data_IF_107699137217
#
_entry.id   IF_107699137217
#
_cell.length_a   1.000
_cell.length_b   1.000
_cell.length_c   1.000
_cell.angle_alpha   90.00
_cell.angle_beta   90.00
_cell.angle_gamma   90.00
#
_symmetry.space_group_name_H-M   'P 1'
#
loop_
_entity.id
_entity.type
_entity.pdbx_description
1 polymer ?
#
# COMPACT_ATOMS: atom_id res chain seq x y z
N UNK A 1 -13.43 48.47 -27.59
CA UNK A 1 -13.99 46.90 -28.09
C UNK A 1 -14.37 46.87 -27.30
N UNK A 2 -15.41 46.29 -26.73
CA UNK A 2 -16.61 45.73 -27.07
C UNK A 2 -16.59 44.52 -26.06
N UNK A 3 -17.72 44.40 -25.04
CA UNK A 3 -18.05 43.52 -23.94
C UNK A 3 -19.21 42.21 -24.80
N UNK A 4 -18.92 40.89 -24.85
CA UNK A 4 -19.73 40.04 -24.98
C UNK A 4 -19.68 39.04 -24.11
N UNK A 5 -20.55 38.75 -22.74
CA UNK A 5 -21.62 38.68 -22.70
C UNK A 5 -22.24 37.17 -22.56
N UNK A 6 -22.75 36.49 -21.72
CA UNK A 6 -23.35 35.25 -21.57
C UNK A 6 -23.99 34.35 -22.60
N UNK A 7 -23.68 33.16 -21.88
CA UNK A 7 -24.87 32.17 -22.24
C UNK A 7 -24.94 30.78 -21.16
N UNK A 8 -25.67 30.88 -20.04
CA UNK A 8 -26.09 29.71 -19.82
C UNK A 8 -26.97 29.08 -20.61
N UNK A 9 -27.38 27.99 -21.31
CA UNK A 9 -28.34 27.28 -21.32
C UNK A 9 -27.92 25.68 -20.86
N UNK A 10 -29.42 25.62 -19.45
CA UNK A 10 -30.00 24.47 -19.61
C UNK A 10 -30.44 23.34 -20.81
N UNK A 11 -30.19 21.94 -20.43
CA UNK A 11 -30.69 21.56 -21.32
C UNK A 11 -32.26 21.12 -20.81
N UNK A 12 -33.24 21.11 -21.87
CA UNK A 12 -34.59 20.42 -20.96
C UNK A 12 -34.77 19.38 -21.14
N UNK A 13 -35.46 18.64 -20.58
CA UNK A 13 -36.57 17.50 -20.70
C UNK A 13 -37.39 17.12 -21.97
N UNK A 14 -37.17 16.48 -22.66
CA UNK A 14 -38.10 16.41 -23.63
C UNK A 14 -38.55 14.85 -23.88
N UNK A 15 -39.09 13.80 -23.72
CA UNK A 15 -39.81 12.61 -24.02
C UNK A 15 -40.83 12.49 -24.95
N UNK A 16 -40.41 11.89 -25.98
CA UNK A 16 -41.37 11.01 -26.03
C UNK A 16 -41.15 9.65 -26.83
N UNK A 17 -42.37 8.46 -26.75
CA UNK A 17 -43.78 8.97 -27.32
C UNK A 17 -43.94 7.24 -26.78
N UNK A 18 -45.54 7.25 -27.01
CA UNK A 18 -45.95 6.17 -26.44
C UNK A 18 -45.97 5.67 -28.13
N UNK A 19 -46.02 4.28 -27.65
CA UNK A 19 -46.26 3.13 -28.68
C UNK A 19 -47.09 2.11 -28.29
N UNK A 20 -48.65 2.43 -28.78
CA UNK A 20 -49.36 1.48 -28.54
C UNK A 20 -49.39 -0.01 -29.21
N UNK A 21 -50.07 -0.94 -28.39
CA UNK A 21 -50.72 -2.05 -28.43
C UNK A 21 -50.45 -3.08 -30.01
N UNK A 22 -49.53 -4.17 -29.26
CA UNK A 22 -49.72 -5.80 -29.89
C UNK A 22 -50.65 -6.21 -28.87
N UNK A 23 -52.02 -6.65 -29.40
CA UNK A 23 -52.54 -7.26 -28.27
C UNK A 23 -52.15 -8.48 -27.74
N UNK A 24 -52.48 -8.95 -26.51
CA UNK A 24 -52.45 -10.29 -25.61
C UNK A 24 -52.24 -11.38 -26.00
N UNK A 25 -51.61 -11.91 -26.22
CA UNK A 25 -51.25 -13.25 -26.95
C UNK A 25 -51.41 -14.12 -25.18
N UNK A 26 -52.20 -14.63 -25.47
CA UNK A 26 -52.31 -15.75 -24.08
C UNK A 26 -51.35 -16.21 -23.77
N UNK A 27 -51.14 -16.00 -22.19
CA UNK A 27 -49.40 -16.86 -21.98
C UNK A 27 -49.75 -17.91 -21.81
N UNK A 28 -48.78 -18.98 -22.18
CA UNK A 28 -48.53 -20.49 -21.90
C UNK A 28 -49.19 -20.99 -20.81
N UNK A 29 -49.57 -21.75 -19.85
CA UNK A 29 -50.13 -22.10 -19.23
C UNK A 29 -49.19 -22.72 -18.37
N UNK A 30 -49.46 -22.24 -17.06
CA UNK A 30 -47.76 -22.47 -16.12
C UNK A 30 -47.94 -24.05 -15.84
N UNK A 31 -46.29 -24.15 -16.47
CA UNK A 31 -45.94 -25.13 -16.07
C UNK A 31 -46.08 -25.97 -14.47
N UNK A 32 -46.51 -27.23 -14.26
CA UNK A 32 -46.50 -27.92 -12.64
C UNK A 32 -45.58 -27.08 -11.58
N UNK A 33 -45.99 -26.38 -10.60
CA UNK A 33 -44.95 -26.33 -10.02
C UNK A 33 -43.63 -27.13 -9.85
N UNK A 34 -42.42 -26.80 -10.34
CA UNK A 34 -40.78 -27.17 -9.79
C UNK A 34 -41.34 -27.99 -8.03
N UNK A 35 -41.24 -28.74 -7.59
CA UNK A 35 -40.97 -29.13 -6.24
C UNK A 35 -39.60 -28.25 -6.29
N UNK A 36 -40.48 -27.15 -5.15
CA UNK A 36 -39.37 -26.55 -4.15
C UNK A 36 -38.03 -27.17 -4.05
N UNK A 37 -36.79 -27.64 -4.12
CA UNK A 37 -35.69 -28.35 -3.86
C UNK A 37 -35.68 -28.44 -2.30
N UNK A 38 -35.90 -29.46 -1.80
CA UNK A 38 -35.80 -29.54 -0.46
C UNK A 38 -34.92 -28.99 0.42
N UNK A 39 -35.08 -28.25 1.31
CA UNK A 39 -34.37 -27.12 1.79
C UNK A 39 -33.43 -27.92 3.00
N UNK A 40 -31.95 -28.02 2.15
CA UNK A 40 -30.77 -28.78 2.64
C UNK A 40 -31.24 -28.81 4.29
N UNK A 41 -31.26 -30.09 5.00
CA UNK A 41 -30.86 -30.57 6.43
C UNK A 41 -30.46 -29.67 7.33
N UNK A 42 -30.58 -28.96 8.05
CA UNK A 42 -29.82 -27.63 9.16
C UNK A 42 -28.40 -28.57 9.19
N UNK A 43 -28.32 -29.61 9.34
CA UNK A 43 -27.27 -30.41 10.06
C UNK A 43 -26.00 -30.33 8.78
N UNK A 44 -26.47 -30.46 7.29
CA UNK A 44 -25.90 -30.23 6.21
C UNK A 44 -25.42 -28.69 6.13
N UNK A 45 -26.21 -27.83 6.28
CA UNK A 45 -25.91 -26.46 6.08
C UNK A 45 -24.84 -25.99 7.55
N UNK A 46 -24.58 -26.53 8.63
CA UNK A 46 -24.56 -26.60 9.53
C UNK A 46 -22.47 -27.18 9.21
N UNK A 47 -22.51 -28.74 8.83
CA UNK A 47 -21.05 -28.90 8.22
C UNK A 47 -20.79 -28.17 7.34
N UNK A 48 -21.41 -27.52 6.08
CA UNK A 48 -20.91 -26.97 5.17
C UNK A 48 -19.78 -25.60 5.67
N UNK A 49 -21.28 -24.92 6.86
CA UNK A 49 -20.44 -23.42 7.42
C UNK A 49 -19.23 -23.79 8.34
N UNK A 50 -19.46 -24.77 8.79
CA UNK A 50 -17.96 -25.21 9.14
C UNK A 50 -17.12 -25.56 8.70
N UNK A 51 -17.09 -26.55 7.96
CA UNK A 51 -15.61 -26.02 6.60
C UNK A 51 -14.93 -24.74 5.71
N UNK A 52 -16.75 -24.25 5.75
CA UNK A 52 -16.41 -22.94 5.18
C UNK A 52 -15.33 -22.03 6.23
N UNK A 53 -15.67 -22.04 7.26
CA UNK A 53 -14.85 -21.08 8.19
C UNK A 53 -13.28 -22.13 8.87
N UNK A 54 -13.34 -23.52 8.63
CA UNK A 54 -12.27 -23.95 8.40
C UNK A 54 -11.32 -23.15 7.62
N UNK A 55 -11.60 -23.19 6.09
CA UNK A 55 -11.18 -23.42 4.97
C UNK A 55 -10.66 -21.41 5.09
N UNK A 56 -11.16 -20.61 5.28
CA UNK A 56 -10.92 -19.30 5.78
C UNK A 56 -10.21 -19.12 6.44
N UNK A 57 -10.09 -19.65 7.66
CA UNK A 57 -8.87 -20.13 8.77
C UNK A 57 -7.43 -20.20 8.25
N UNK A 58 -7.73 -21.44 7.49
CA UNK A 58 -6.45 -21.74 6.49
C UNK A 58 -5.68 -20.83 5.51
N UNK A 59 -6.64 -19.92 4.73
CA UNK A 59 -6.41 -19.01 3.61
C UNK A 59 -5.48 -17.91 4.60
N UNK A 60 -6.26 -17.30 5.78
CA UNK A 60 -6.12 -16.67 6.21
C UNK A 60 -4.56 -16.54 7.24
N UNK A 61 -4.34 -18.00 7.66
CA UNK A 61 -2.79 -18.44 8.26
C UNK A 61 -1.95 -18.84 7.23
N UNK A 62 -2.71 -19.28 5.95
CA UNK A 62 -1.30 -18.64 4.73
C UNK A 62 -0.91 -17.42 4.10
N UNK A 63 -1.57 -16.55 4.69
CA UNK A 63 -1.51 -15.23 4.43
C UNK A 63 -0.60 -14.46 5.14
N UNK A 64 -0.92 -15.04 6.44
CA UNK A 64 0.20 -14.44 7.54
C UNK A 64 1.49 -15.35 7.13
N UNK A 65 1.48 -16.41 6.86
CA UNK A 65 2.59 -16.82 6.45
C UNK A 65 4.11 -16.05 5.16
N UNK A 66 2.75 -15.73 4.02
CA UNK A 66 3.54 -14.87 3.34
C UNK A 66 4.03 -13.54 3.37
N UNK A 67 3.05 -12.82 4.31
CA UNK A 67 3.69 -11.81 4.82
C UNK A 67 4.67 -11.63 5.54
N UNK A 68 4.97 -12.79 6.33
CA UNK A 68 5.92 -12.94 6.73
C UNK A 68 7.46 -13.06 6.31
N UNK A 69 7.39 -14.28 5.21
CA UNK A 69 8.23 -14.45 4.48
C UNK A 69 8.57 -13.46 3.53
N UNK A 70 7.50 -12.71 3.09
CA UNK A 70 7.59 -10.98 2.27
C UNK A 70 8.51 -10.47 2.70
N UNK A 71 8.36 -10.27 4.34
CA UNK A 71 9.25 -9.39 4.94
C UNK A 71 10.60 -9.74 5.51
N UNK A 72 10.89 -11.46 5.59
CA UNK A 72 11.91 -12.10 5.89
C UNK A 72 12.86 -11.38 4.27
N UNK A 73 12.28 -11.99 3.10
CA UNK A 73 12.89 -11.82 1.78
C UNK A 73 12.98 -10.21 1.50
N UNK A 74 12.31 -8.65 1.82
CA UNK A 74 12.66 -8.04 1.62
C UNK A 74 14.07 -7.39 2.73
N UNK A 75 14.07 -8.00 3.92
CA UNK A 75 15.47 -7.68 4.88
C UNK A 75 16.54 -8.36 4.33
N UNK A 76 16.79 -9.41 4.07
CA UNK A 76 17.48 -10.04 3.23
C UNK A 76 17.99 -9.50 2.32
N UNK A 77 17.50 -8.94 1.30
CA UNK A 77 18.03 -7.88 0.38
C UNK A 77 18.48 -6.82 0.33
N UNK A 78 17.76 -6.32 1.70
CA UNK A 78 18.44 -5.24 2.26
C UNK A 78 19.68 -5.34 3.30
N UNK A 79 20.11 -6.25 3.46
CA UNK A 79 21.64 -6.81 4.04
C UNK A 79 22.80 -7.14 3.14
N UNK A 80 21.66 -7.91 1.95
CA UNK A 80 22.83 -8.18 0.98
C UNK A 80 23.53 -6.92 0.10
N UNK A 81 22.43 -6.18 -0.02
CA UNK A 81 22.92 -4.56 -0.87
C UNK A 81 23.34 -3.71 0.27
N UNK A 82 23.51 -3.75 1.42
CA UNK A 82 24.14 -2.70 2.02
C UNK A 82 25.66 -3.80 2.11
N UNK A 83 25.34 -5.05 2.33
CA UNK A 83 27.09 -5.72 2.39
C UNK A 83 27.68 -4.85 0.73
N UNK A 84 27.13 -5.59 -0.40
CA UNK A 84 27.73 -4.54 -1.65
C UNK A 84 28.35 -3.66 -1.47
N UNK A 85 27.58 -2.58 -0.75
CA UNK A 85 27.44 -0.87 -1.42
C UNK A 85 28.73 -0.62 0.26
N UNK A 86 28.89 -1.52 1.30
CA UNK A 86 30.23 -1.62 1.95
C UNK A 86 31.91 -2.01 1.80
N UNK A 87 31.29 -3.31 1.07
CA UNK A 87 32.57 -3.59 0.34
C UNK A 87 32.89 -3.18 -0.86
N UNK A 88 32.26 -2.67 -1.67
CA UNK A 88 32.53 -1.44 -2.54
C UNK A 88 33.70 -0.32 -2.17
N UNK A 89 33.63 -0.04 -0.59
CA UNK A 89 34.44 0.92 -0.20
C UNK A 89 35.44 0.27 0.49
N UNK A 90 36.08 -0.66 0.48
CA UNK A 90 36.96 -1.55 0.51
C UNK A 90 38.01 -1.63 -0.30
N UNK A 91 38.96 -1.52 -0.25
CA UNK A 91 40.68 -1.41 -1.01
C UNK A 91 41.22 -2.44 -0.68
N UNK A 92 40.48 -3.78 -1.02
CA UNK A 92 40.98 -5.19 -0.98
C UNK A 92 40.86 -6.24 -1.62
N UNK A 93 41.61 -6.84 -1.69
CA UNK A 93 41.96 -7.89 -2.58
C UNK A 93 40.31 -8.95 -2.20
N UNK A 94 40.05 -9.27 -1.37
CA UNK A 94 38.63 -10.10 -0.63
C UNK A 94 37.51 -9.47 -0.90
N UNK A 95 36.58 -8.73 -2.18
CA UNK A 95 35.69 -8.40 -2.48
C UNK A 95 34.92 -9.45 -2.77
N UNK A 96 33.88 -10.13 -1.90
CA UNK A 96 33.23 -11.23 -2.43
C UNK A 96 31.84 -10.73 -3.44
N UNK A 97 31.57 -9.29 -3.70
CA UNK A 97 30.49 -9.22 -5.07
C UNK A 97 31.12 -8.45 -5.84
N UNK A 98 32.46 -8.38 -5.65
CA UNK A 98 33.44 -7.88 -7.17
C UNK A 98 33.06 -6.14 -7.19
N UNK A 99 32.44 -5.68 -8.32
CA UNK A 99 32.29 -4.54 -8.90
C UNK A 99 30.69 -3.99 -8.65
N UNK A 100 29.62 -5.00 -8.05
CA UNK A 100 28.38 -5.01 -8.49
C UNK A 100 27.80 -3.65 -7.47
N UNK A 101 26.67 -3.45 -7.83
CA UNK A 101 26.25 -2.24 -7.69
C UNK A 101 24.88 -2.57 -7.13
N UNK A 102 24.07 -1.40 -6.59
CA UNK A 102 22.53 -1.53 -6.14
C UNK A 102 21.77 -1.86 -7.03
N UNK A 103 22.06 -1.36 -8.05
CA UNK A 103 21.50 -1.13 -9.49
C UNK A 103 21.42 -2.96 -10.36
N UNK A 104 22.77 -3.45 -10.69
CA UNK A 104 22.85 -4.46 -10.40
C UNK A 104 21.65 -5.44 -9.80
N UNK A 105 21.74 -5.20 -8.47
CA UNK A 105 20.83 -6.24 -7.30
C UNK A 105 19.33 -5.90 -8.10
N UNK A 106 19.16 -4.70 -8.32
CA UNK A 106 17.43 -4.11 -8.76
C UNK A 106 17.61 -4.71 -10.56
N UNK A 107 18.23 -5.46 -11.06
CA UNK A 107 18.06 -5.61 -12.40
C UNK A 107 18.12 -7.49 -12.07
N UNK A 108 19.05 -7.95 -11.76
CA UNK A 108 18.85 -9.51 -11.64
C UNK A 108 17.71 -9.65 -10.65
N UNK A 109 17.13 -9.00 -9.61
CA UNK A 109 15.93 -9.46 -9.11
C UNK A 109 14.81 -8.86 -9.88
N UNK A 110 14.82 -7.84 -11.33
CA UNK A 110 13.94 -7.62 -12.05
C UNK A 110 12.65 -6.71 -10.77
N UNK A 111 13.49 -5.99 -9.77
CA UNK A 111 12.89 -4.86 -9.08
C UNK A 111 12.84 -3.54 -9.38
N UNK A 112 12.18 -2.80 -9.13
CA UNK A 112 12.41 -1.07 -8.98
C UNK A 112 13.42 -0.56 -8.22
N UNK A 113 14.88 0.38 -8.88
CA UNK A 113 15.58 0.57 -7.82
C UNK A 113 15.59 0.88 -6.80
N UNK A 114 13.74 2.14 -6.89
CA UNK A 114 13.75 2.70 -5.32
C UNK A 114 12.97 1.53 -4.48
N UNK A 115 12.33 0.11 -5.03
CA UNK A 115 12.06 -0.93 -3.98
C UNK A 115 13.40 -1.53 -3.32
N UNK A 116 14.80 -2.16 -3.65
CA UNK A 116 16.01 -1.76 -3.23
C UNK A 116 16.53 -1.11 -2.38
N UNK A 117 16.16 0.43 -2.76
CA UNK A 117 16.94 1.26 -1.79
C UNK A 117 15.53 0.86 -0.41
N UNK A 118 14.26 1.04 -0.08
CA UNK A 118 13.41 0.92 0.39
C UNK A 118 14.20 -0.27 1.25
N UNK A 119 14.41 -1.38 0.74
CA UNK A 119 15.09 -2.83 1.31
C UNK A 119 16.02 -2.24 2.32
N UNK A 120 16.70 -1.57 2.29
CA UNK A 120 18.20 -1.03 2.78
C UNK A 120 17.73 -0.49 3.90
N UNK A 121 16.84 0.67 3.42
CA UNK A 121 16.34 1.80 4.71
C UNK A 121 16.02 0.88 5.72
N UNK A 122 15.04 -0.47 4.98
CA UNK A 122 14.36 -1.08 6.15
C UNK A 122 14.97 -1.57 7.11
N UNK A 123 16.39 -2.35 6.61
CA UNK A 123 17.63 -3.15 7.63
C UNK A 123 18.11 -1.79 8.36
N UNK A 124 18.58 -0.64 7.40
CA UNK A 124 19.40 0.42 8.52
C UNK A 124 18.35 0.98 9.71
N UNK A 125 17.06 1.30 9.43
CA UNK A 125 16.30 1.82 10.60
C UNK A 125 15.61 0.82 11.44
N UNK A 126 15.34 -0.63 10.81
CA UNK A 126 14.31 -1.79 11.89
C UNK A 126 15.53 -2.82 12.36
N UNK A 127 15.56 -3.48 13.60
CA UNK A 127 16.04 -4.65 14.11
C UNK A 127 15.26 -5.43 13.78
N UNK A 128 16.35 -6.46 13.89
CA UNK A 128 16.33 -7.98 13.33
C UNK A 128 15.33 -8.57 14.69
N UNK A 129 14.62 -7.97 16.23
CA UNK A 129 13.75 -7.87 17.01
C UNK A 129 12.59 -7.34 16.14
N UNK A 130 12.33 -5.98 15.77
CA UNK A 130 11.32 -5.69 15.18
C UNK A 130 10.73 -6.26 13.48
N UNK A 131 11.86 -6.76 12.99
CA UNK A 131 11.32 -7.65 11.84
C UNK A 131 10.48 -8.90 12.43
N UNK A 132 10.57 -9.53 13.18
CA UNK A 132 9.73 -10.42 14.58
C UNK A 132 8.81 -10.03 14.93
N UNK A 133 8.65 -8.66 15.31
CA UNK A 133 7.02 -8.33 15.51
C UNK A 133 6.54 -7.73 14.91
N UNK A 134 6.96 -7.33 13.54
CA UNK A 134 6.14 -7.02 11.99
C UNK A 134 5.79 -8.56 11.44
N UNK A 135 6.88 -9.49 11.85
CA UNK A 135 5.79 -10.82 11.28
C UNK A 135 5.18 -11.40 12.09
N UNK A 136 4.85 -11.46 13.39
CA UNK A 136 4.08 -11.68 14.63
C UNK A 136 2.64 -11.01 14.44
N UNK A 137 2.56 -9.35 13.99
CA UNK A 137 1.65 -8.65 13.61
C UNK A 137 0.89 -8.56 12.36
N UNK A 138 1.51 -9.62 11.57
CA UNK A 138 0.96 -9.62 9.92
C UNK A 138 1.38 -8.23 9.23
N UNK A 139 2.47 -7.67 9.51
CA UNK A 139 2.56 -6.12 8.60
C UNK A 139 2.73 -6.37 7.30
N UNK A 140 1.89 -5.88 6.37
CA UNK A 140 2.08 -6.14 4.49
C UNK A 140 3.49 -5.27 4.56
N UNK A 141 4.11 -5.68 3.89
CA UNK A 141 5.64 -4.65 3.09
C UNK A 141 4.84 -3.04 2.67
N UNK A 142 3.86 -2.92 1.97
CA UNK A 142 3.24 -1.70 1.39
C UNK A 142 3.35 -0.73 3.02
N UNK A 143 2.95 -1.18 4.04
CA UNK A 143 2.85 0.08 5.16
C UNK A 143 4.35 0.01 5.34
N UNK A 144 5.11 -1.19 5.69
CA UNK A 144 6.89 -1.15 5.85
C UNK A 144 7.66 -0.49 4.98
N UNK A 145 6.94 -0.28 3.90
CA UNK A 145 8.33 0.04 2.94
C UNK A 145 7.30 2.00 2.83
N UNK A 146 6.04 2.34 3.27
CA UNK A 146 5.77 3.86 3.71
C UNK A 146 6.73 4.16 4.85
N UNK A 147 6.44 3.31 5.98
CA UNK A 147 6.99 3.98 6.85
C UNK A 147 8.61 4.18 6.90
N UNK A 148 9.28 3.55 6.39
CA UNK A 148 10.70 3.95 5.51
C UNK A 148 11.32 4.82 5.50
N UNK A 149 9.61 5.44 4.97
CA UNK A 149 10.53 6.77 3.75
C UNK A 149 10.41 7.64 5.12
N UNK A 150 9.52 7.75 6.45
CA UNK A 150 9.89 8.61 7.06
C UNK A 150 11.14 9.17 7.78
N UNK A 151 11.72 10.08 7.31
CA UNK A 151 13.32 10.36 8.38
C UNK A 151 13.24 10.81 9.83
N UNK A 152 12.23 11.69 10.47
CA UNK A 152 12.36 11.73 11.87
C UNK A 152 11.89 10.49 12.47
N UNK A 153 12.51 10.10 13.53
CA UNK A 153 12.23 9.00 14.34
C UNK A 153 10.75 9.15 15.12
N UNK A 154 10.76 10.31 15.85
CA UNK A 154 9.71 10.58 16.89
C UNK A 154 8.44 10.05 16.05
N UNK A 155 7.86 10.91 14.87
CA UNK A 155 6.82 10.47 13.81
C UNK A 155 7.09 8.98 13.34
N UNK A 156 8.16 8.44 12.63
CA UNK A 156 7.65 7.20 12.16
C UNK A 156 7.34 6.67 13.80
N UNK A 157 7.57 5.74 15.00
CA UNK A 157 7.54 5.80 16.56
C UNK A 157 5.60 5.99 16.25
N UNK A 158 5.58 7.45 16.48
CA UNK A 158 3.99 7.57 16.45
C UNK A 158 3.12 6.70 14.79
N UNK A 159 3.60 6.85 13.93
CA UNK A 159 2.94 6.48 12.76
C UNK A 159 2.86 4.68 13.03
N UNK A 160 3.62 4.53 13.24
CA UNK A 160 3.66 2.58 13.98
C UNK A 160 3.09 3.02 14.32
N UNK A 161 2.52 3.23 15.69
CA UNK A 161 1.49 2.91 16.90
C UNK A 161 0.41 3.25 16.51
N UNK A 162 -0.18 4.16 15.60
CA UNK A 162 -0.98 4.27 14.74
C UNK A 162 -1.59 3.68 13.82
N UNK A 163 -0.93 3.46 13.05
CA UNK A 163 -1.25 2.05 12.23
C UNK A 163 -1.69 0.37 13.37
N UNK A 164 -0.95 0.46 14.37
CA UNK A 164 -0.83 -1.11 15.21
C UNK A 164 -2.49 -0.84 16.01
N UNK A 165 -2.92 0.57 16.09
CA UNK A 165 -4.21 0.94 17.09
C UNK A 165 -5.43 0.63 16.09
N UNK A 166 -4.94 0.25 14.53
CA UNK A 166 -6.06 0.63 13.70
C UNK A 166 -6.93 1.54 13.18
N UNK A 167 -6.16 2.76 13.54
CA UNK A 167 -6.54 4.11 12.86
C UNK A 167 -6.30 4.17 11.48
N UNK A 168 -6.09 3.10 10.60
CA UNK A 168 -6.41 3.11 9.55
C UNK A 168 -6.92 1.99 8.69
N UNK A 169 -8.13 2.00 8.17
CA UNK A 169 -8.53 0.93 7.45
C UNK A 169 -7.63 0.37 6.09
N UNK A 170 -7.19 0.58 5.40
CA UNK A 170 -6.12 -0.09 4.54
C UNK A 170 -4.57 0.45 4.69
N UNK A 171 -3.91 0.10 4.15
CA UNK A 171 -2.54 0.12 4.05
C UNK A 171 -2.15 1.31 2.91
N UNK A 172 -2.90 2.06 2.12
CA UNK A 172 -3.09 2.56 1.00
C UNK A 172 -3.54 3.89 2.02
N UNK A 173 -4.80 4.42 2.98
CA UNK A 173 -4.89 5.17 3.72
C UNK A 173 -3.45 5.34 4.69
N UNK A 174 -2.99 4.15 5.09
CA UNK A 174 -1.85 4.62 5.84
C UNK A 174 -0.11 4.96 5.08
N UNK A 175 -0.62 4.72 3.23
CA UNK A 175 0.92 5.58 3.11
C UNK A 175 0.47 6.56 2.18
N UNK A 176 -1.10 6.86 2.22
CA UNK A 176 -1.20 8.41 2.11
C UNK A 176 -1.00 9.60 3.20
N UNK A 177 -1.59 8.60 4.93
CA UNK A 177 -1.21 9.95 5.66
C UNK A 177 0.60 10.05 5.85
N UNK A 178 1.49 8.43 5.62
CA UNK A 178 2.83 8.89 5.37
C UNK A 178 3.32 9.95 4.46
N UNK A 179 3.06 9.64 3.56
CA UNK A 179 3.00 10.85 2.32
C UNK A 179 2.77 12.51 2.69
N UNK A 180 1.75 12.72 3.05
CA UNK A 180 1.05 13.87 4.29
C UNK A 180 2.00 14.36 4.84
N UNK A 181 2.54 13.36 5.92
CA UNK A 181 2.96 14.11 6.95
C UNK A 181 5.11 14.16 6.11
N UNK A 182 5.08 13.03 5.52
CA UNK A 182 6.63 13.97 4.75
C UNK A 182 6.21 15.30 3.97
N UNK A 183 5.17 15.37 3.14
CA UNK A 183 5.00 16.84 2.48
C UNK A 183 5.28 17.92 3.75
N UNK A 184 4.40 17.98 5.13
CA UNK A 184 4.68 18.74 6.08
C UNK A 184 5.74 19.08 6.30
N UNK A 185 6.50 17.86 6.95
CA UNK A 185 7.73 17.88 7.29
C UNK A 185 8.82 18.52 6.53
N UNK A 186 8.80 18.40 5.01
CA UNK A 186 9.57 19.42 3.98
C UNK A 186 9.21 20.72 4.30
N UNK A 187 7.69 21.44 4.17
CA UNK A 187 7.48 22.57 4.61
C UNK A 187 7.76 23.25 5.32
N UNK A 188 7.86 22.32 6.74
CA UNK A 188 8.50 22.87 8.09
C UNK A 188 9.94 23.29 7.94
N UNK A 189 10.67 22.29 7.52
CA UNK A 189 11.84 22.35 7.06
C UNK A 189 12.73 23.14 6.26
N UNK A 190 11.71 24.08 5.67
CA UNK A 190 12.17 25.23 4.72
C UNK A 190 11.96 26.59 5.68
N UNK A 191 10.91 26.68 7.15
CA UNK A 191 10.99 27.61 8.08
C UNK A 191 11.78 27.74 8.70
N UNK A 192 12.94 26.81 9.17
CA UNK A 192 14.06 27.20 9.98
C UNK A 192 15.07 27.38 9.54
N UNK A 193 15.44 27.37 8.61
CA UNK A 193 17.11 27.76 7.92
C UNK A 193 16.33 29.51 7.70
N UNK A 194 15.82 29.76 9.25
CA UNK A 194 16.38 31.24 9.49
C UNK A 194 17.11 31.65 9.87
N UNK A 195 18.93 31.54 9.14
CA UNK A 195 20.17 32.05 9.61
C UNK A 195 20.53 32.96 8.91
N UNK A 196 20.43 34.02 9.90
CA UNK A 196 20.68 35.73 9.29
C UNK A 196 21.43 35.86 8.41
N UNK A 197 20.45 36.53 7.71
CA UNK A 197 20.98 37.92 7.15
C UNK A 197 21.08 39.11 7.99
N UNK A 198 21.48 39.24 9.07
CA UNK A 198 21.59 40.45 9.76
C UNK A 198 22.48 40.80 9.90
N UNK A 199 23.11 42.17 9.08
CA UNK A 199 24.44 43.17 9.55
C UNK A 199 25.89 42.97 9.52
N UNK A 200 26.03 43.47 8.33
CA UNK A 200 27.28 44.13 8.32
C UNK A 200 28.16 44.43 6.77
N UNK A 201 28.04 45.71 6.39
CA UNK A 201 28.73 46.93 6.47
C UNK A 201 29.86 46.55 5.25
N UNK A 202 29.69 47.48 4.63
CA UNK A 202 30.89 47.73 2.87
C UNK A 202 30.25 48.80 2.21
N UNK A 203 31.84 49.51 2.60
CA UNK A 203 31.51 51.06 1.72
C UNK A 203 31.64 51.10 0.09
N UNK A 204 30.96 51.77 -0.83
CA UNK A 204 31.25 52.48 -1.82
C UNK A 204 31.01 53.74 -1.96
#
# INVERSE_FOLDING_TARGET
MTAKKKAKKKAKKKAPKKQSAAGPAKPPKPAAKASVPARAPKAMLSEADDRFKQDIEKLRNRRKGLAGDLLQYRYDIGLMVIKIAEEKNKATHERCYGSHTVADTAKLLSEALSTVYACMKFVRQFSKKELAEFKAKEWPWRAVSSLVTVEDAKTRKQLKADFEKGKFDTSDAFKNQVKQTNTKQRADGTKTDGRGSGGAGGQA
#
